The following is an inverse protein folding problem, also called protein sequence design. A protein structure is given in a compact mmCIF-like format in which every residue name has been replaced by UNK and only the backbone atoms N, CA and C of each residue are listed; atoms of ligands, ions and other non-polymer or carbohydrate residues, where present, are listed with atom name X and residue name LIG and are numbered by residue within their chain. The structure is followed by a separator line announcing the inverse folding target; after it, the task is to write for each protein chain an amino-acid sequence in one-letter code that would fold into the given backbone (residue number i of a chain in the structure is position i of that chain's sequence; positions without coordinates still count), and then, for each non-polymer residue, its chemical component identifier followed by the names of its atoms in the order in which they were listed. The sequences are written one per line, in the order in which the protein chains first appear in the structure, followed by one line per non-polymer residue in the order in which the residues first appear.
data_IF_683085234566
#
_entry.id   IF_683085234566
#
_cell.length_a   1.000
_cell.length_b   1.000
_cell.length_c   1.000
_cell.angle_alpha   90.00
_cell.angle_beta   90.00
_cell.angle_gamma   90.00
#
_symmetry.space_group_name_H-M   'P 1'
#
loop_
_entity.id
_entity.type
_entity.pdbx_description
1 polymer ?
#
# COMPACT_ATOMS: atom_id res chain seq x y z
N UNK A 1 -3.28 -27.40 16.63
CA UNK A 1 -2.62 -26.36 17.09
C UNK A 1 -2.22 -25.06 16.15
N UNK A 2 -3.72 -24.62 16.02
CA UNK A 2 -3.91 -23.89 14.44
C UNK A 2 -4.59 -22.06 15.59
N UNK A 3 -5.34 -21.89 16.68
CA UNK A 3 -5.64 -21.12 16.64
C UNK A 3 -4.66 -19.95 17.61
N UNK A 4 -3.44 -20.32 18.17
CA UNK A 4 -2.89 -19.55 18.72
C UNK A 4 -1.86 -18.76 17.47
N UNK A 5 -1.59 -19.63 16.41
CA UNK A 5 -0.81 -18.97 15.54
C UNK A 5 -1.93 -17.81 14.08
N UNK A 6 -2.70 -18.47 14.61
CA UNK A 6 -4.05 -17.21 13.51
C UNK A 6 -4.35 -16.00 14.86
N UNK A 7 -4.55 -16.65 15.66
CA UNK A 7 -4.03 -15.17 17.12
C UNK A 7 -2.86 -14.00 17.28
N UNK A 8 -1.78 -14.77 16.62
CA UNK A 8 -0.34 -14.21 16.60
C UNK A 8 -0.76 -13.46 15.16
N UNK A 9 -0.92 -14.39 14.02
CA UNK A 9 -1.11 -13.44 13.05
C UNK A 9 -1.77 -12.18 12.77
N UNK A 10 -2.70 -12.21 13.50
CA UNK A 10 -3.84 -10.98 13.78
C UNK A 10 -3.63 -9.96 14.62
N UNK A 11 -2.53 -10.41 15.56
CA UNK A 11 -1.70 -9.30 16.94
C UNK A 11 -0.67 -8.49 15.60
N UNK A 12 -0.17 -9.75 14.86
CA UNK A 12 1.07 -9.04 14.07
C UNK A 12 1.02 -8.08 13.13
N UNK A 13 -0.21 -7.95 12.20
CA UNK A 13 -0.94 -7.13 11.53
C UNK A 13 -1.70 -6.30 12.05
N UNK A 14 -2.12 -6.18 13.12
CA UNK A 14 -2.74 -5.32 14.10
C UNK A 14 -1.31 -4.11 14.88
N UNK A 15 -0.53 -5.36 15.12
CA UNK A 15 0.69 -4.37 15.31
C UNK A 15 1.57 -3.46 14.59
N UNK A 16 1.72 -4.69 13.07
CA UNK A 16 2.41 -3.32 11.92
C UNK A 16 1.27 -2.11 11.75
N UNK A 17 0.10 -2.55 11.71
CA UNK A 17 -0.79 -1.23 12.15
C UNK A 17 -0.75 0.16 12.36
N UNK A 18 -0.73 0.05 13.65
CA UNK A 18 -0.08 1.40 14.42
C UNK A 18 0.95 2.30 13.86
N UNK A 19 1.13 2.93 13.00
CA UNK A 19 1.66 3.72 12.35
C UNK A 19 0.80 4.79 12.45
N UNK A 20 0.64 5.27 14.27
CA UNK A 20 0.50 6.84 14.44
C UNK A 20 1.91 6.88 14.71
N UNK A 21 2.58 8.51 14.22
CA UNK A 21 2.33 9.77 13.98
C UNK A 21 3.00 9.89 12.47
N UNK A 22 2.31 10.62 11.77
CA UNK A 22 3.45 11.72 10.85
C UNK A 22 3.50 10.64 9.24
N UNK A 23 2.56 11.21 8.47
CA UNK A 23 2.45 10.37 6.86
C UNK A 23 3.45 11.12 6.75
N UNK A 24 4.87 10.73 6.17
CA UNK A 24 6.09 11.10 5.48
C UNK A 24 5.24 11.83 3.96
N UNK A 25 5.43 13.04 3.79
CA UNK A 25 6.08 14.00 2.48
C UNK A 25 5.41 13.22 1.18
N UNK A 26 4.25 13.21 0.54
CA UNK A 26 4.60 12.50 -0.75
C UNK A 26 5.31 12.77 -1.75
N UNK A 27 6.54 11.94 -2.20
CA UNK A 27 7.64 12.04 -3.08
C UNK A 27 6.87 12.84 -4.27
N UNK A 28 7.58 13.78 -5.08
CA UNK A 28 6.53 14.21 -6.24
C UNK A 28 6.44 12.74 -7.08
N UNK A 29 5.34 13.23 -7.70
CA UNK A 29 4.91 11.88 -8.46
C UNK A 29 5.60 12.67 -9.79
N UNK A 30 5.87 11.49 -10.48
CA UNK A 30 6.32 11.84 -11.86
C UNK A 30 5.60 12.28 -12.55
N UNK A 31 6.28 13.15 -13.76
CA UNK A 31 5.14 13.69 -15.01
C UNK A 31 4.45 12.48 -15.45
N UNK A 32 3.36 12.48 -16.10
CA UNK A 32 2.28 11.44 -16.58
C UNK A 32 3.05 11.38 -17.76
N UNK A 33 3.79 11.74 -18.65
CA UNK A 33 5.04 11.59 -20.07
C UNK A 33 5.61 10.86 -19.11
N UNK A 34 6.29 10.76 -18.63
CA UNK A 34 7.84 10.15 -17.76
C UNK A 34 7.09 8.69 -17.47
N UNK A 35 5.87 8.91 -17.23
CA UNK A 35 5.19 7.33 -16.67
C UNK A 35 4.58 7.00 -18.35
N UNK A 36 4.95 7.04 -18.92
CA UNK A 36 4.59 6.06 -20.25
C UNK A 36 5.30 5.30 -20.67
N UNK A 37 6.77 4.69 -19.80
CA UNK A 37 7.74 3.51 -19.82
C UNK A 37 7.38 2.80 -19.19
N UNK A 38 6.32 3.01 -18.07
CA UNK A 38 6.04 1.90 -16.63
C UNK A 38 4.73 1.19 -17.46
N UNK A 39 5.27 -0.30 -17.71
CA UNK A 39 3.69 -1.05 -18.03
C UNK A 39 3.11 -0.95 -16.87
N UNK A 40 1.90 -2.12 -17.05
CA UNK A 40 0.55 -2.13 -16.77
C UNK A 40 1.26 -3.84 -15.64
N UNK A 41 2.35 -4.62 -16.44
CA UNK A 41 2.57 -5.61 -15.37
C UNK A 41 3.39 -4.79 -14.31
N UNK A 42 4.72 -4.25 -14.98
CA UNK A 42 5.53 -3.51 -13.85
C UNK A 42 4.83 -2.84 -12.47
N UNK A 43 3.79 -2.04 -12.74
CA UNK A 43 3.01 -1.80 -11.85
C UNK A 43 2.20 -2.54 -10.93
N UNK A 44 1.80 -3.87 -11.18
CA UNK A 44 1.37 -4.60 -10.73
C UNK A 44 2.52 -5.35 -9.69
N UNK A 45 3.81 -6.12 -10.49
CA UNK A 45 4.87 -6.26 -9.58
C UNK A 45 4.83 -5.51 -8.58
N UNK A 46 5.42 -3.34 -8.39
CA UNK A 46 5.34 -2.69 -7.27
C UNK A 46 4.31 -3.03 -6.61
N UNK A 47 2.86 -3.39 -6.72
CA UNK A 47 1.96 -3.11 -6.02
C UNK A 47 2.03 -4.75 -5.30
N UNK A 48 2.58 -6.15 -5.62
CA UNK A 48 3.01 -7.32 -4.93
C UNK A 48 4.01 -6.74 -4.04
N UNK A 49 5.01 -5.90 -4.27
CA UNK A 49 6.26 -5.67 -2.77
C UNK A 49 5.27 -4.63 -2.01
N UNK A 50 4.07 -4.56 -1.93
CA UNK A 50 4.19 -3.48 -0.82
C UNK A 50 3.80 -4.50 0.65
N UNK A 51 3.81 -3.95 1.67
CA UNK A 51 3.27 -4.86 2.58
C UNK A 51 1.96 -5.33 3.10
N UNK A 52 1.86 -6.78 3.51
CA UNK A 52 0.25 -7.17 3.20
C UNK A 52 -0.54 -6.56 3.59
N UNK A 53 -0.62 -4.98 4.71
CA UNK A 53 -1.80 -4.36 4.87
C UNK A 53 -2.17 -4.01 4.23
N UNK A 54 -1.15 -2.69 3.63
CA UNK A 54 -1.22 -1.79 2.92
C UNK A 54 -1.61 -1.84 1.38
N UNK A 55 -1.00 -3.67 0.55
CA UNK A 55 -1.63 -4.10 -0.54
C UNK A 55 -3.13 -4.49 -0.45
N UNK A 56 -3.37 -5.19 0.70
CA UNK A 56 -4.55 -5.42 0.95
C UNK A 56 -5.84 -4.28 0.88
N UNK A 57 -5.56 -3.12 1.49
CA UNK A 57 -6.08 -1.80 1.84
C UNK A 57 -5.91 -1.41 0.09
N UNK A 58 -4.89 -1.48 -0.17
CA UNK A 58 -4.92 -0.68 -1.67
C UNK A 58 -5.95 -1.20 -3.02
N UNK A 59 -5.88 -2.56 -2.78
CA UNK A 59 -6.60 -3.51 -4.07
C UNK A 59 -7.90 -3.40 -3.91
N UNK A 60 -8.53 -3.02 -2.16
CA UNK A 60 -9.96 -3.30 -2.13
C UNK A 60 -10.26 -1.76 -2.06
N UNK A 61 -9.76 -0.86 -2.17
CA UNK A 61 -10.15 0.53 -2.43
C UNK A 61 -10.19 1.05 -3.63
N UNK A 62 -8.98 0.99 -4.64
CA UNK A 62 -8.65 0.62 -5.97
C UNK A 62 -9.09 0.48 -6.87
N UNK A 63 -9.03 -1.17 -6.93
CA UNK A 63 -9.53 -2.26 -8.06
C UNK A 63 -11.14 -2.93 -7.39
N UNK A 64 -11.77 -2.43 -5.76
CA UNK A 64 -12.70 -2.86 -5.85
C UNK A 64 -13.84 -1.70 -5.17
N UNK A 65 -13.14 -0.49 -5.27
CA UNK A 65 -14.25 0.18 -5.26
C UNK A 65 -14.63 0.43 -3.59
N UNK A 66 -13.95 0.05 -2.62
CA UNK A 66 -14.68 -0.18 -1.02
C UNK A 66 -14.20 1.11 -0.68
N UNK A 67 -14.63 1.88 0.14
CA UNK A 67 -14.84 2.83 1.26
C UNK A 67 -14.05 2.33 2.51
N UNK A 68 -13.07 3.40 2.89
CA UNK A 68 -12.18 3.19 4.21
C UNK A 68 -13.61 1.98 5.22
N UNK A 69 -14.64 2.91 5.48
CA UNK A 69 -15.53 2.51 6.56
C UNK A 69 -15.99 0.58 6.06
N UNK A 70 -16.22 0.32 4.48
CA UNK A 70 -16.33 -1.04 4.64
C UNK A 70 -14.65 -2.03 4.64
N UNK A 71 -13.91 -1.10 4.27
CA UNK A 71 -12.50 -2.33 4.60
C UNK A 71 -12.24 -2.39 5.74
N UNK A 72 -13.09 -1.15 6.64
CA UNK A 72 -12.48 -1.56 7.91
C UNK A 72 -13.54 -2.51 8.97
N UNK A 73 -14.81 -2.78 8.40
CA UNK A 73 -15.62 -3.64 8.78
C UNK A 73 -15.00 -5.47 8.36
N UNK A 74 -15.13 -5.29 6.82
CA UNK A 74 -14.44 -6.23 6.23
C UNK A 74 -12.59 -6.83 7.04
N UNK A 75 -11.67 -6.26 7.44
CA UNK A 75 -10.48 -6.77 7.79
C UNK A 75 -10.70 -6.39 9.76
N UNK A 76 -11.57 -6.18 10.40
CA UNK A 76 -12.05 -5.60 11.52
C UNK A 76 -10.83 -4.61 12.32
N UNK A 77 -10.67 -3.92 11.28
CA UNK A 77 -9.47 -2.55 11.88
C UNK A 77 -10.22 -1.51 12.19
N UNK A 78 -9.70 -0.32 12.45
CA UNK A 78 -10.29 0.93 12.57
C UNK A 78 -10.45 1.62 11.01
N UNK A 79 -10.83 2.37 11.10
CA UNK A 79 -11.07 3.24 9.89
C UNK A 79 -9.89 4.06 9.94
N UNK A 80 -9.51 4.64 10.59
CA UNK A 80 -7.94 5.50 10.82
C UNK A 80 -7.08 4.57 10.06
N UNK A 81 -7.13 2.93 10.43
CA UNK A 81 -6.08 2.31 10.14
C UNK A 81 -5.98 1.92 8.43
N UNK A 82 -7.11 2.02 7.69
CA UNK A 82 -7.26 1.82 6.69
C UNK A 82 -6.82 3.23 5.43
N UNK A 83 -7.48 3.52 6.04
CA UNK A 83 -6.58 5.56 5.18
C UNK A 83 -5.27 5.76 5.70
N UNK A 84 -4.63 5.44 7.15
CA UNK A 84 -3.04 4.98 7.02
C UNK A 84 -2.70 4.14 6.05
N UNK A 85 -2.87 3.20 6.19
CA UNK A 85 -2.63 2.06 4.91
C UNK A 85 -2.50 2.09 3.83
N UNK A 86 -3.63 3.18 3.30
CA UNK A 86 -3.52 3.57 1.97
C UNK A 86 -2.89 4.49 1.40
N UNK A 87 -2.58 5.48 2.29
CA UNK A 87 -1.30 6.72 2.55
C UNK A 87 0.26 5.87 1.83
N UNK A 88 0.15 4.97 3.15
CA UNK A 88 1.71 4.24 3.05
C UNK A 88 1.54 3.54 1.61
N UNK A 89 0.68 2.81 1.39
CA UNK A 89 0.36 1.95 -0.40
C UNK A 89 1.08 2.85 -1.19
N UNK A 90 0.39 3.79 -1.50
CA UNK A 90 0.40 5.06 -2.08
C UNK A 90 2.48 5.76 -2.09
N UNK A 91 3.00 5.72 -1.12
CA UNK A 91 3.62 6.94 -0.66
C UNK A 91 5.05 5.90 -1.43
N UNK A 92 4.75 3.99 -1.15
CA UNK A 92 5.79 3.21 -1.00
C UNK A 92 5.65 3.09 -2.77
N UNK A 93 4.51 3.17 -3.39
CA UNK A 93 4.04 2.51 -4.97
C UNK A 93 5.05 4.63 -5.65
N UNK A 94 5.04 5.01 -5.65
CA UNK A 94 5.49 6.66 -6.11
C UNK A 94 6.55 6.44 -5.44
N UNK A 95 7.35 5.96 -4.68
CA UNK A 95 8.81 6.09 -4.42
C UNK A 95 9.81 4.90 -5.15
N UNK A 96 8.66 3.68 -5.65
CA UNK A 96 9.25 2.54 -6.18
C UNK A 96 9.14 3.18 -7.89
N UNK A 97 8.41 3.85 -8.05
CA UNK A 97 7.64 4.28 -9.74
C UNK A 97 9.26 5.07 -10.03
N UNK A 98 9.61 6.21 -9.31
CA UNK A 98 10.60 7.03 -8.79
C UNK A 98 11.56 6.28 -9.14
N UNK A 99 12.06 5.75 -8.27
CA UNK A 99 13.46 4.79 -8.27
C UNK A 99 13.82 3.87 -9.53
N UNK A 100 12.66 3.34 -10.20
CA UNK A 100 12.78 2.77 -11.41
C UNK A 100 12.70 3.89 -12.59
N UNK A 101 12.55 4.70 -12.33
CA UNK A 101 12.40 5.57 -13.54
C UNK A 101 13.43 5.98 -14.07
N UNK A 102 14.65 6.89 -12.54
CA UNK A 102 15.46 6.94 -12.00
C UNK A 102 16.66 6.25 -13.05
N UNK A 103 16.12 4.94 -12.54
CA UNK A 103 17.16 3.79 -13.09
C UNK A 103 17.22 3.33 -14.75
N UNK A 104 16.46 3.48 -15.42
CA UNK A 104 15.44 3.45 -16.60
C UNK A 104 16.67 4.92 -17.53
N UNK A 105 16.52 5.92 -16.42
CA UNK A 105 17.13 7.05 -17.61
C UNK A 105 18.44 6.92 -17.61
N UNK A 106 19.13 6.47 -16.46
CA UNK A 106 20.44 5.66 -16.59
C UNK A 106 20.89 4.98 -17.54
N UNK A 107 19.91 3.98 -17.77
CA UNK A 107 20.51 3.01 -18.81
C UNK A 107 21.00 3.41 -20.45
#
# INVERSE_FOLDING_TARGET
MQAIDYLRKQQRINRMISYEDEFPDMPDIPDTESCNQLSEEQLMEFVTELPPGCRTVFNLYVFEGKSHKEIADMLHIKEHSSTSQLHRAKYLLTKRIKEYMDYEERK
#
